data_IF_616177803672
#
_entry.id   IF_616177803672
#
_cell.length_a   1.000
_cell.length_b   1.000
_cell.length_c   1.000
_cell.angle_alpha   90.00
_cell.angle_beta   90.00
_cell.angle_gamma   90.00
#
_symmetry.space_group_name_H-M   'P 1'
#
loop_
_entity.id
_entity.type
_entity.pdbx_description
1 polymer ?
#
# COMPACT_ATOMS: atom_id res chain seq x y z
N UNK A 1 -20.54 -26.34 -13.49
CA UNK A 1 -20.61 -25.46 -12.28
C UNK A 1 -19.32 -24.81 -12.49
N UNK A 2 -19.74 -23.09 -12.17
CA UNK A 2 -18.83 -22.14 -11.40
C UNK A 2 -18.64 -22.59 -10.23
N UNK A 3 -17.44 -22.89 -10.57
CA UNK A 3 -16.87 -22.54 -8.84
C UNK A 3 -16.70 -21.36 -8.21
N UNK A 4 -17.69 -20.69 -7.56
CA UNK A 4 -17.71 -19.41 -7.32
C UNK A 4 -17.08 -18.91 -6.20
N UNK A 5 -15.69 -18.41 -6.34
CA UNK A 5 -14.91 -17.72 -5.39
C UNK A 5 -15.64 -17.57 -3.56
N UNK A 6 -14.90 -18.15 -3.16
CA UNK A 6 -15.44 -17.89 -1.51
C UNK A 6 -15.62 -15.93 -1.16
N UNK A 7 -16.35 -16.08 -0.39
CA UNK A 7 -16.96 -14.64 -0.03
C UNK A 7 -15.15 -14.37 0.83
N UNK A 8 -14.49 -14.61 1.41
CA UNK A 8 -13.54 -14.09 2.05
C UNK A 8 -12.30 -14.30 1.16
N UNK A 9 -12.30 -14.51 -0.33
CA UNK A 9 -11.08 -14.77 -0.73
C UNK A 9 -11.17 -13.61 -2.19
N UNK A 10 -10.26 -13.04 -2.35
CA UNK A 10 -9.96 -12.26 -3.43
C UNK A 10 -8.54 -12.86 -4.28
N UNK A 11 -8.80 -12.33 -5.64
CA UNK A 11 -7.86 -13.13 -6.31
C UNK A 11 -7.35 -12.15 -7.31
N UNK A 12 -5.98 -11.82 -6.62
CA UNK A 12 -5.31 -10.94 -7.33
C UNK A 12 -4.71 -11.40 -8.84
N UNK A 13 -4.90 -10.50 -10.25
CA UNK A 13 -4.26 -11.23 -11.27
C UNK A 13 -3.16 -10.35 -11.73
N UNK A 14 -2.08 -11.10 -12.52
CA UNK A 14 -1.10 -10.49 -13.24
C UNK A 14 -0.12 -10.15 -12.13
N UNK A 15 -0.01 -10.95 -10.75
CA UNK A 15 0.99 -10.54 -9.61
C UNK A 15 2.19 -11.17 -10.05
N UNK A 16 3.36 -10.32 -10.17
CA UNK A 16 4.66 -10.54 -11.07
C UNK A 16 5.46 -11.30 -9.20
N UNK A 17 6.34 -12.21 -10.12
CA UNK A 17 6.92 -13.26 -8.61
C UNK A 17 8.01 -11.79 -7.64
N UNK A 18 8.34 -10.77 -8.31
CA UNK A 18 8.91 -9.78 -7.68
C UNK A 18 7.43 -8.89 -6.37
N UNK A 19 6.33 -8.74 -7.03
CA UNK A 19 5.27 -8.20 -5.91
C UNK A 19 4.68 -9.09 -4.89
N UNK A 20 5.23 -10.67 -5.31
CA UNK A 20 4.89 -11.75 -4.35
C UNK A 20 5.59 -12.30 -3.24
N UNK A 21 6.88 -11.79 -3.88
CA UNK A 21 8.31 -11.83 -2.76
C UNK A 21 7.89 -10.88 -1.93
N UNK A 22 7.11 -9.87 -2.30
CA UNK A 22 7.38 -8.82 -1.25
C UNK A 22 6.16 -8.79 -0.36
N UNK A 23 4.81 -9.03 -0.51
CA UNK A 23 4.07 -9.16 0.01
C UNK A 23 3.82 -10.73 0.83
N UNK A 24 4.87 -11.49 0.69
CA UNK A 24 5.32 -12.47 1.21
C UNK A 24 5.99 -12.54 2.42
N UNK A 25 6.77 -11.44 2.49
CA UNK A 25 8.15 -10.63 3.49
C UNK A 25 7.17 -9.89 4.42
N UNK A 26 5.78 -9.07 4.06
CA UNK A 26 5.39 -8.16 5.09
C UNK A 26 4.42 -9.12 5.46
N UNK A 27 3.58 -10.45 4.81
CA UNK A 27 2.41 -11.33 5.44
C UNK A 27 3.53 -11.94 6.57
N UNK A 28 4.73 -12.42 6.43
CA UNK A 28 5.61 -13.10 7.63
C UNK A 28 5.83 -12.15 8.77
N UNK A 29 5.86 -10.79 8.61
CA UNK A 29 5.77 -9.94 10.06
C UNK A 29 4.77 -10.18 10.50
N UNK A 30 3.43 -10.82 10.02
CA UNK A 30 2.01 -10.99 10.70
C UNK A 30 1.80 -9.25 10.75
N UNK A 31 1.90 -8.22 10.06
CA UNK A 31 1.49 -7.00 10.53
C UNK A 31 -0.06 -7.06 10.17
N UNK A 32 -1.10 -6.26 11.12
CA UNK A 32 -2.04 -5.93 11.12
C UNK A 32 -3.00 -5.41 10.52
N UNK A 33 -2.13 -4.60 9.09
CA UNK A 33 -2.88 -4.10 7.80
C UNK A 33 -2.23 -4.32 6.77
N UNK A 34 -2.17 -5.83 6.69
CA UNK A 34 -1.63 -6.45 5.47
C UNK A 34 -2.56 -7.33 5.23
N UNK A 35 -3.53 -8.16 4.28
CA UNK A 35 -4.32 -8.94 4.00
C UNK A 35 -3.55 -9.97 4.04
N UNK A 36 -4.13 -11.18 4.80
CA UNK A 36 -3.50 -12.55 4.46
C UNK A 36 -3.43 -13.46 3.18
N UNK A 37 -1.76 -13.73 2.97
CA UNK A 37 -2.32 -14.01 1.89
C UNK A 37 -2.24 -15.66 1.71
N UNK A 38 -2.83 -16.81 1.35
CA UNK A 38 -3.08 -17.79 1.09
C UNK A 38 -2.27 -18.68 -0.06
N UNK A 39 -2.56 -18.43 -0.93
CA UNK A 39 -1.58 -19.09 -2.56
C UNK A 39 -1.44 -17.80 -3.51
N UNK A 40 -0.16 -18.37 -4.10
CA UNK A 40 0.77 -17.87 -5.17
C UNK A 40 0.90 -18.85 -6.39
N UNK A 41 0.18 -19.02 -7.59
CA UNK A 41 0.43 -19.83 -8.81
C UNK A 41 1.27 -18.89 -9.46
N UNK A 42 2.64 -19.38 -9.36
CA UNK A 42 3.31 -18.92 -10.29
C UNK A 42 3.53 -19.10 -12.12
N UNK A 43 2.91 -20.01 -12.46
CA UNK A 43 2.06 -19.90 -13.93
C UNK A 43 1.48 -19.23 -14.29
N UNK A 44 0.18 -18.94 -13.52
CA UNK A 44 -0.98 -18.11 -14.16
C UNK A 44 -0.87 -16.48 -13.71
N UNK A 45 -0.05 -16.62 -12.42
CA UNK A 45 0.31 -15.37 -11.95
C UNK A 45 -0.55 -14.89 -11.00
N UNK A 46 -1.65 -15.25 -10.28
CA UNK A 46 -2.95 -15.47 -10.00
C UNK A 46 -2.42 -15.41 -8.27
N UNK A 47 -2.66 -14.55 -7.51
CA UNK A 47 -2.18 -14.43 -5.78
C UNK A 47 -3.73 -14.21 -5.11
N UNK A 48 -3.88 -15.51 -4.47
CA UNK A 48 -5.04 -15.86 -3.75
C UNK A 48 -4.60 -14.86 -2.09
N UNK A 49 -5.79 -14.15 -1.76
CA UNK A 49 -5.37 -13.87 -0.60
C UNK A 49 -6.70 -12.99 -0.01
N UNK A 50 -6.84 -12.54 1.49
CA UNK A 50 -8.35 -11.95 2.34
C UNK A 50 -8.77 -10.97 1.53
N UNK A 51 -10.27 -11.30 1.45
CA UNK A 51 -10.61 -10.28 1.24
C UNK A 51 -11.39 -9.17 2.28
N UNK A 52 -10.75 -8.09 1.75
CA UNK A 52 -11.08 -6.99 3.33
C UNK A 52 -12.62 -6.72 2.49
N UNK A 53 -13.43 -6.52 3.57
CA UNK A 53 -14.33 -6.26 3.33
C UNK A 53 -14.80 -4.73 3.72
N UNK A 54 -14.86 -3.45 2.69
CA UNK A 54 -14.74 -2.14 2.79
C UNK A 54 -14.90 -1.20 1.52
N UNK A 55 -14.18 -0.53 1.60
CA UNK A 55 -14.30 0.67 0.14
C UNK A 55 -12.95 1.27 0.46
N UNK A 56 -12.57 1.31 -0.63
CA UNK A 56 -11.08 2.28 -0.81
C UNK A 56 -11.50 3.60 -0.58
N UNK A 57 -10.43 4.16 0.13
CA UNK A 57 -10.46 5.34 0.73
C UNK A 57 -10.94 6.96 -0.49
N UNK A 58 -10.51 6.47 -1.67
CA UNK A 58 -10.84 7.05 -2.57
C UNK A 58 -12.61 7.02 -3.02
N UNK A 59 -13.00 5.67 -3.13
CA UNK A 59 -14.32 5.55 -2.94
C UNK A 59 -15.19 5.96 -2.31
N UNK A 60 -14.61 6.35 -0.71
CA UNK A 60 -15.84 6.28 0.46
C UNK A 60 -15.33 7.89 0.86
N UNK A 61 -14.48 8.94 0.63
CA UNK A 61 -14.54 10.03 1.19
C UNK A 61 -13.64 10.38 -0.35
N UNK A 62 -13.87 10.34 -1.50
CA UNK A 62 -13.16 11.12 -2.74
C UNK A 62 -11.52 11.14 -2.53
N UNK A 63 -11.27 11.69 -3.82
CA UNK A 63 -9.85 11.55 -4.07
C UNK A 63 -8.70 12.93 -3.08
N UNK A 64 -9.71 14.01 -3.03
CA UNK A 64 -8.78 15.12 -2.38
C UNK A 64 -8.50 15.06 -1.19
N UNK A 65 -7.32 15.58 -0.62
CA UNK A 65 -7.49 15.28 0.65
C UNK A 65 -7.79 15.99 1.84
N UNK A 66 -8.07 16.77 1.43
CA UNK A 66 -9.39 17.25 2.34
C UNK A 66 -10.73 16.74 2.78
N UNK A 67 -10.80 16.14 1.66
CA UNK A 67 -12.05 15.28 1.60
C UNK A 67 -11.76 14.23 2.64
N UNK A 68 -10.83 13.65 3.00
CA UNK A 68 -10.58 12.04 4.12
C UNK A 68 -10.44 12.72 5.36
N UNK A 69 -10.69 12.45 6.62
CA UNK A 69 -10.84 12.87 7.60
C UNK A 69 -9.47 12.05 8.10
N UNK A 70 -9.13 13.46 8.84
CA UNK A 70 -7.64 13.03 9.88
C UNK A 70 -7.25 12.22 10.26
N UNK A 71 -8.38 11.23 11.19
CA UNK A 71 -7.88 10.11 11.59
C UNK A 71 -7.35 8.87 10.57
N UNK A 72 -8.15 9.17 9.33
CA UNK A 72 -7.82 8.19 8.17
C UNK A 72 -6.46 8.40 7.76
N UNK A 73 -6.04 9.57 7.53
CA UNK A 73 -4.63 10.37 6.74
C UNK A 73 -3.29 9.95 7.77
N UNK A 74 -3.55 10.01 9.61
CA UNK A 74 -3.29 9.67 10.42
C UNK A 74 -2.84 8.19 10.55
N UNK A 75 -3.75 7.50 10.51
CA UNK A 75 -3.50 5.65 10.00
C UNK A 75 -2.87 5.39 9.10
N UNK A 76 -2.52 6.02 7.30
CA UNK A 76 -1.96 6.00 6.86
C UNK A 76 -0.63 6.42 6.51
N UNK A 77 -0.50 7.36 7.78
CA UNK A 77 1.00 7.82 7.62
C UNK A 77 1.53 7.01 8.51
N UNK A 78 0.68 6.38 9.79
CA UNK A 78 1.20 5.20 10.46
C UNK A 78 1.99 3.91 9.82
N UNK A 79 1.11 3.82 8.69
CA UNK A 79 1.39 2.55 8.17
C UNK A 79 2.41 2.77 7.22
N UNK A 80 2.97 3.57 6.62
CA UNK A 80 3.81 4.31 5.78
C UNK A 80 4.95 4.67 6.75
N UNK A 81 4.88 5.11 7.66
CA UNK A 81 5.77 5.00 8.68
C UNK A 81 6.69 3.86 9.47
N UNK A 82 5.54 2.95 9.44
CA UNK A 82 6.16 1.22 9.73
C UNK A 82 6.85 0.60 8.70
N UNK A 83 6.41 0.68 7.16
CA UNK A 83 7.06 0.25 6.38
C UNK A 83 7.99 0.88 6.17
N UNK A 84 8.51 2.23 6.24
CA UNK A 84 10.36 2.86 6.00
C UNK A 84 10.73 2.05 7.52
N UNK A 85 10.65 1.87 8.85
CA UNK A 85 11.00 1.65 10.11
C UNK A 85 11.75 -0.02 9.46
N UNK A 86 10.89 -1.09 8.90
CA UNK A 86 11.62 -2.27 8.27
C UNK A 86 12.44 -1.98 6.94
N UNK A 87 12.62 -1.01 6.44
CA UNK A 87 13.19 -0.90 5.62
C UNK A 87 12.33 -1.03 3.71
N UNK A 88 10.95 -1.07 3.95
CA UNK A 88 9.93 -0.80 2.57
C UNK A 88 9.39 0.46 2.29
N UNK A 89 10.01 0.77 1.32
CA UNK A 89 9.43 1.89 0.60
C UNK A 89 7.97 1.92 -0.13
N UNK A 90 7.09 2.57 -0.07
CA UNK A 90 5.97 1.95 -0.62
C UNK A 90 5.17 3.24 -1.25
N UNK A 91 5.93 3.61 -2.56
CA UNK A 91 5.67 4.82 -3.50
C UNK A 91 3.96 5.30 -3.77
N UNK A 92 3.82 4.23 -4.15
CA UNK A 92 2.27 4.69 -4.68
C UNK A 92 1.06 4.92 -3.69
N UNK A 93 1.10 5.70 -3.16
CA UNK A 93 0.15 6.48 -1.69
C UNK A 93 -0.80 6.75 -2.30
N UNK A 94 -1.86 6.29 -3.14
CA UNK A 94 -3.15 7.09 -3.60
C UNK A 94 -4.38 6.43 -2.75
N UNK A 95 -5.33 6.80 -2.56
CA UNK A 95 -6.04 6.57 -1.96
C UNK A 95 -7.49 5.18 -2.41
N UNK A 96 -6.93 4.83 -3.43
CA UNK A 96 -7.20 3.68 -4.11
C UNK A 96 -6.11 2.33 -3.43
N UNK A 97 -5.28 2.69 -2.94
CA UNK A 97 -4.36 1.81 -2.57
C UNK A 97 -4.58 1.20 -0.97
N UNK A 98 -5.41 2.19 -0.20
CA UNK A 98 -6.07 1.39 1.42
C UNK A 98 -7.61 1.39 1.02
N UNK A 99 -7.78 0.51 2.25
CA UNK A 99 -9.46 0.23 2.40
C UNK A 99 -9.67 0.03 3.27
N UNK A 100 -10.70 1.44 4.04
CA UNK A 100 -11.36 1.44 5.04
C UNK A 100 -12.20 0.15 5.19
N UNK A 101 -12.57 -0.58 6.34
CA UNK A 101 -13.14 -1.38 6.56
C UNK A 101 -14.73 -1.34 7.63
N UNK A 102 -15.20 -2.27 7.68
CA UNK A 102 -16.62 -1.59 8.68
C UNK A 102 -15.79 -1.25 10.06
N UNK A 103 -15.19 -1.32 10.62
CA UNK A 103 -14.79 -1.04 12.16
C UNK A 103 -13.83 0.11 11.59
N UNK A 104 -13.96 0.82 10.58
CA UNK A 104 -12.88 2.21 10.10
C UNK A 104 -11.26 1.75 10.40
N UNK A 105 -11.06 0.58 10.36
CA UNK A 105 -9.50 0.03 10.28
C UNK A 105 -8.94 -0.13 8.82
N UNK A 106 -7.89 0.63 8.96
CA UNK A 106 -6.99 0.87 7.51
C UNK A 106 -5.98 -0.15 7.14
N UNK A 107 -6.73 -0.64 5.69
CA UNK A 107 -5.57 -1.59 5.39
C UNK A 107 -4.87 -1.19 3.64
N UNK A 108 -3.99 -1.84 3.51
CA UNK A 108 -3.10 -1.47 2.62
C UNK A 108 -3.16 -2.59 1.43
N UNK A 109 -3.05 -1.85 0.62
CA UNK A 109 -3.08 -3.18 -0.89
C UNK A 109 -2.08 -2.85 -1.66
N UNK A 110 -1.79 -3.44 -2.95
CA UNK A 110 -0.82 -3.16 -3.68
C UNK A 110 0.43 -2.94 -3.31
N UNK A 111 1.35 -4.23 -3.65
CA UNK A 111 2.94 -3.58 -3.67
C UNK A 111 3.58 -3.73 -4.89
N UNK A 112 2.55 -3.68 -6.08
CA UNK A 112 3.86 -4.10 -7.18
C UNK A 112 5.20 -2.88 -7.59
N UNK A 113 4.96 -1.59 -6.71
CA UNK A 113 5.69 -0.76 -7.07
C UNK A 113 6.62 -0.68 -5.57
N UNK A 114 6.25 -1.39 -4.88
CA UNK A 114 7.42 -1.55 -3.42
C UNK A 114 8.72 -1.83 -3.81
N UNK A 115 10.06 -1.09 -3.17
CA UNK A 115 10.97 -1.48 -2.80
C UNK A 115 11.34 -1.31 -1.27
N UNK A 116 12.79 -2.07 -1.47
CA UNK A 116 13.22 -1.99 -0.39
C UNK A 116 14.46 -0.84 -0.30
N UNK A 117 15.05 -0.10 0.96
CA UNK A 117 15.37 1.23 1.06
C UNK A 117 16.73 0.85 0.42
N UNK A 118 17.62 -0.32 0.78
CA UNK A 118 19.03 -0.69 0.44
C UNK A 118 18.97 -0.74 -1.16
N UNK A 119 18.11 -0.84 -1.93
CA UNK A 119 17.79 -1.56 -3.32
C UNK A 119 17.60 0.18 -4.07
N UNK A 120 17.84 1.40 -3.27
CA UNK A 120 17.92 3.21 -3.87
C UNK A 120 19.17 3.29 -4.63
N UNK A 121 19.07 2.42 -5.76
CA UNK A 121 20.46 3.09 -6.87
C UNK A 121 19.79 3.28 -7.81
N UNK A 122 18.48 3.85 -8.04
CA UNK A 122 17.99 4.16 -8.95
C UNK A 122 17.31 5.71 -8.80
N UNK A 123 17.83 6.88 -9.41
CA UNK A 123 17.96 7.87 -8.35
C UNK A 123 16.41 9.13 -9.17
N UNK A 124 15.69 8.41 -9.82
CA UNK A 124 14.65 8.42 -10.51
C UNK A 124 13.42 8.08 -9.59
N UNK A 125 13.42 7.72 -8.58
CA UNK A 125 12.43 7.55 -7.75
C UNK A 125 11.83 8.66 -6.96
N UNK A 126 10.42 9.03 -7.65
CA UNK A 126 9.48 10.95 -7.61
C UNK A 126 9.95 10.96 -5.79
N UNK A 127 10.06 9.97 -5.03
CA UNK A 127 9.71 10.08 -3.43
C UNK A 127 11.34 10.55 -2.73
N UNK A 128 12.23 10.17 -3.73
CA UNK A 128 13.71 10.40 -3.61
C UNK A 128 14.25 11.90 -4.35
N UNK A 129 13.75 12.03 -5.57
CA UNK A 129 14.19 13.32 -6.22
C UNK A 129 14.13 14.81 -5.65
N UNK A 130 13.23 14.98 -4.59
CA UNK A 130 12.87 15.81 -4.16
C UNK A 130 13.85 16.22 -2.54
N UNK A 131 14.26 14.98 -2.21
CA UNK A 131 14.63 15.37 -0.99
C UNK A 131 16.33 15.37 -1.05
N UNK A 132 17.25 15.42 -2.18
CA UNK A 132 18.08 15.95 -2.72
C UNK A 132 19.43 15.00 -1.39
N UNK A 133 19.46 13.84 -1.50
CA UNK A 133 20.39 13.12 -0.63
C UNK A 133 19.75 12.67 0.73
N UNK A 134 19.50 14.22 1.62
CA UNK A 134 19.24 14.72 2.72
C UNK A 134 17.88 14.34 3.33
N UNK A 135 17.25 12.97 3.16
CA UNK A 135 15.85 13.13 4.20
C UNK A 135 16.25 13.80 5.94
N UNK A 136 15.82 14.98 5.62
CA UNK A 136 16.40 15.70 7.14
C UNK A 136 15.64 14.81 8.16
N UNK A 137 14.34 14.89 8.08
CA UNK A 137 13.31 14.43 9.54
C UNK A 137 12.54 13.11 8.89
N UNK A 138 12.71 11.64 8.85
CA UNK A 138 11.66 10.77 8.44
C UNK A 138 10.26 10.94 8.27
N UNK A 139 9.61 11.83 9.38
CA UNK A 139 8.04 12.10 9.92
C UNK A 139 8.02 12.90 8.78
N UNK A 140 8.68 14.08 8.55
CA UNK A 140 8.34 15.33 7.75
C UNK A 140 8.53 14.42 6.49
N UNK A 141 9.53 13.65 5.98
CA UNK A 141 9.74 13.12 4.66
C UNK A 141 7.96 12.14 4.29
N UNK A 142 7.79 11.75 5.43
CA UNK A 142 6.43 10.82 5.33
C UNK A 142 5.29 11.80 5.01
N UNK A 143 4.76 12.74 5.86
CA UNK A 143 4.08 13.68 5.69
C UNK A 143 3.96 14.36 4.53
N UNK A 144 4.79 15.12 4.12
CA UNK A 144 5.14 15.34 2.86
C UNK A 144 4.50 14.45 1.92
N UNK A 145 5.23 13.24 1.28
CA UNK A 145 4.75 12.35 0.26
C UNK A 145 3.06 11.98 0.53
N UNK A 146 2.75 11.71 1.81
CA UNK A 146 1.02 11.69 2.03
C UNK A 146 0.46 12.70 1.32
N UNK A 147 1.15 14.08 1.85
CA UNK A 147 0.23 14.71 1.24
C UNK A 147 0.31 15.30 -0.03
N UNK A 148 1.47 14.86 -0.60
CA UNK A 148 1.45 15.37 -2.31
C UNK A 148 0.88 14.07 -2.77
N UNK A 149 1.05 13.34 -2.35
CA UNK A 149 0.44 11.92 -3.59
C UNK A 149 -1.39 12.42 -3.35
N UNK A 150 -1.85 12.50 -2.54
CA UNK A 150 -3.41 12.74 -2.40
C UNK A 150 -3.42 14.37 -3.21
N UNK A 151 -2.79 14.96 -2.94
CA UNK A 151 -3.63 16.47 -3.62
C UNK A 151 -3.24 16.26 -5.38
N UNK A 152 -2.14 15.54 -5.46
CA UNK A 152 -1.57 15.39 -7.08
C UNK A 152 -2.94 14.61 -7.65
N UNK A 153 -3.67 14.09 -7.03
CA UNK A 153 -4.55 13.12 -7.63
C UNK A 153 -5.77 13.67 -8.23
N UNK A 154 -5.82 15.22 -8.34
CA UNK A 154 -6.57 15.91 -8.54
C UNK A 154 -5.93 16.63 -10.25
N UNK A 155 -5.54 16.55 -10.72
CA UNK A 155 -4.36 17.24 -11.70
C UNK A 155 -4.37 16.42 -13.03
#
# INVERSE_FOLDING_TARGET
MSDSVPNYLFVKEEVSLREYKMYKYLHNMELPFIPKLYRYDKTTRKLDMQRIIGMSVADFYGEAFDCVPKKIISEIRNIIRYLYNIGVVYPDITGYNFIVDKNSKVWIIDFEHCFYINNLQNKNDIIFDKFDNNIPDKDEHINFVVNFSFNNENN
#
